data_IF_893755839951
#
_entry.id   IF_893755839951
#
_cell.length_a   1.000
_cell.length_b   1.000
_cell.length_c   1.000
_cell.angle_alpha   90.00
_cell.angle_beta   90.00
_cell.angle_gamma   90.00
#
_symmetry.space_group_name_H-M   'P 1'
#
loop_
_entity.id
_entity.type
_entity.pdbx_description
1 polymer ?
#
# COMPACT_ATOMS: atom_id res chain seq x y z
N UNK A 1 26.90 -12.78 -18.32
CA UNK A 1 25.41 -12.88 -19.46
C UNK A 1 24.44 -12.58 -18.33
N UNK A 2 24.40 -11.44 -19.22
CA UNK A 2 23.18 -10.26 -18.56
C UNK A 2 21.42 -10.89 -18.29
N UNK A 3 21.63 -11.13 -16.93
CA UNK A 3 19.86 -11.17 -16.97
C UNK A 3 19.08 -9.95 -16.52
N UNK A 4 18.15 -9.45 -17.32
CA UNK A 4 17.44 -8.73 -17.72
C UNK A 4 16.09 -8.54 -17.01
N UNK A 5 16.26 -8.01 -15.93
CA UNK A 5 15.08 -8.29 -14.77
C UNK A 5 13.32 -7.22 -15.89
N UNK A 6 13.09 -7.86 -16.06
CA UNK A 6 11.46 -7.26 -16.81
C UNK A 6 10.66 -7.35 -16.17
N UNK A 7 10.91 -5.45 -15.26
CA UNK A 7 10.06 -5.18 -14.44
C UNK A 7 8.75 -4.87 -14.76
N UNK A 8 7.46 -5.57 -14.92
CA UNK A 8 6.35 -5.20 -15.13
C UNK A 8 5.68 -3.75 -14.47
N UNK A 9 5.63 -2.63 -15.30
CA UNK A 9 5.29 -1.20 -14.75
C UNK A 9 3.86 -1.20 -14.97
N UNK A 10 2.86 -1.40 -14.16
CA UNK A 10 1.38 -1.35 -14.39
C UNK A 10 1.67 0.23 -14.51
N UNK A 11 0.68 0.55 -15.25
CA UNK A 11 1.02 1.68 -16.11
C UNK A 11 -0.08 3.05 -14.85
N UNK A 12 1.11 3.81 -14.81
CA UNK A 12 0.36 5.28 -14.55
C UNK A 12 0.62 5.86 -15.76
N UNK A 13 -0.39 6.73 -16.57
CA UNK A 13 -0.32 6.82 -17.89
C UNK A 13 0.15 8.42 -17.80
N UNK A 14 1.77 8.26 -17.32
CA UNK A 14 2.38 9.85 -17.73
C UNK A 14 2.63 10.48 -18.95
N UNK A 15 1.32 11.38 -19.10
CA UNK A 15 1.75 12.00 -20.51
C UNK A 15 3.24 12.86 -20.86
N UNK A 16 4.13 12.41 -21.36
CA UNK A 16 5.46 13.06 -21.24
C UNK A 16 5.38 14.09 -22.73
N UNK A 17 5.46 15.09 -22.29
CA UNK A 17 5.08 16.59 -23.65
C UNK A 17 6.34 16.49 -23.74
N UNK A 18 6.66 16.06 -25.04
CA UNK A 18 8.24 15.98 -26.46
C UNK A 18 7.47 17.76 -26.94
N UNK A 19 8.82 18.99 -26.17
CA UNK A 19 8.72 19.76 -26.70
C UNK A 19 9.73 20.06 -28.10
N UNK A 20 9.00 19.76 -29.18
CA UNK A 20 9.22 20.24 -30.70
C UNK A 20 9.34 21.71 -30.90
N UNK A 21 10.69 22.19 -30.89
CA UNK A 21 10.67 23.85 -31.92
C UNK A 21 10.32 23.86 -33.33
N UNK A 22 9.38 24.59 -33.46
CA UNK A 22 9.62 24.64 -34.93
C UNK A 22 8.47 26.16 -34.87
N UNK A 23 8.70 26.98 -35.34
CA UNK A 23 7.98 28.25 -35.38
C UNK A 23 7.39 28.25 -36.34
N UNK A 24 5.88 28.93 -36.52
CA UNK A 24 5.27 29.18 -37.23
C UNK A 24 3.60 30.26 -36.71
N UNK A 25 4.00 31.66 -36.71
CA UNK A 25 2.78 32.19 -36.33
C UNK A 25 1.87 31.79 -36.79
N UNK A 26 0.15 31.61 -35.86
CA UNK A 26 -0.74 31.54 -36.00
C UNK A 26 -1.58 31.92 -34.82
N UNK A 27 -2.20 32.53 -35.24
CA UNK A 27 -3.96 33.39 -34.44
C UNK A 27 -4.48 32.50 -33.23
N UNK A 28 -4.92 33.11 -32.14
CA UNK A 28 -5.14 32.53 -30.75
C UNK A 28 -6.50 31.97 -31.37
N UNK A 29 -6.52 30.68 -31.33
CA UNK A 29 -7.86 29.97 -31.68
C UNK A 29 -8.19 30.16 -29.76
N UNK A 30 -9.50 30.58 -29.64
CA UNK A 30 -10.03 30.07 -28.79
C UNK A 30 -10.23 28.58 -28.38
N UNK A 31 -9.33 28.24 -27.26
CA UNK A 31 -9.59 27.20 -26.38
C UNK A 31 -11.10 26.78 -26.54
N UNK A 32 -11.69 25.83 -26.44
CA UNK A 32 -12.95 25.46 -26.19
C UNK A 32 -12.63 25.27 -24.55
N UNK A 33 -12.96 25.88 -23.81
CA UNK A 33 -13.59 25.71 -22.39
C UNK A 33 -14.02 24.14 -21.91
N UNK A 34 -13.10 23.34 -21.92
CA UNK A 34 -13.21 21.92 -21.97
C UNK A 34 -14.57 22.16 -20.32
N UNK A 35 -15.37 21.11 -20.89
CA UNK A 35 -16.64 21.33 -19.43
C UNK A 35 -15.44 20.66 -18.11
N UNK A 36 -15.49 21.15 -17.16
CA UNK A 36 -14.38 20.78 -15.86
C UNK A 36 -15.35 19.20 -16.01
N UNK A 37 -14.30 17.97 -15.64
CA UNK A 37 -14.41 16.65 -15.67
C UNK A 37 -15.14 16.56 -14.07
N UNK A 38 -16.71 16.33 -13.93
CA UNK A 38 -16.83 15.71 -12.83
C UNK A 38 -16.43 15.04 -12.16
N UNK A 39 -15.20 14.38 -12.39
CA UNK A 39 -14.20 13.25 -11.73
C UNK A 39 -13.47 14.13 -11.12
N UNK A 40 -12.75 15.41 -11.51
CA UNK A 40 -11.70 15.63 -11.13
C UNK A 40 -11.97 16.87 -9.49
N UNK A 41 -13.11 16.73 -9.17
CA UNK A 41 -13.75 17.44 -8.26
C UNK A 41 -14.79 16.21 -7.32
N UNK A 42 -14.22 15.07 -7.07
CA UNK A 42 -15.41 14.16 -6.45
C UNK A 42 -15.05 14.34 -4.49
N UNK A 43 -14.47 14.63 -4.17
CA UNK A 43 -13.97 15.34 -2.84
C UNK A 43 -14.60 16.03 -2.36
N UNK A 44 -14.40 17.63 -3.67
CA UNK A 44 -14.82 18.85 -3.46
C UNK A 44 -14.13 19.50 -2.45
N UNK A 45 -12.72 19.46 -2.57
CA UNK A 45 -12.07 19.67 -1.22
C UNK A 45 -11.61 21.48 -2.17
N UNK A 46 -11.89 21.94 -0.81
CA UNK A 46 -11.01 23.86 -1.54
C UNK A 46 -9.40 23.76 -1.52
N UNK A 47 -8.88 24.73 -2.23
CA UNK A 47 -7.97 24.79 -2.23
C UNK A 47 -7.16 25.24 -0.52
N UNK A 48 -7.77 25.57 0.27
CA UNK A 48 -7.11 26.06 1.25
C UNK A 48 -7.49 24.66 1.98
N UNK A 49 -8.35 23.52 2.18
CA UNK A 49 -8.58 22.52 2.58
C UNK A 49 -7.44 21.13 2.25
N UNK A 50 -7.36 21.28 1.06
CA UNK A 50 -5.94 20.61 0.14
C UNK A 50 -4.55 21.30 0.46
N UNK A 51 -4.34 22.46 1.04
CA UNK A 51 -3.31 23.00 1.76
C UNK A 51 -3.00 22.53 3.51
N UNK A 52 -4.13 22.53 4.23
CA UNK A 52 -4.28 22.31 5.31
C UNK A 52 -4.18 20.85 5.68
N UNK A 53 -4.63 19.99 4.63
CA UNK A 53 -4.07 18.40 4.69
C UNK A 53 -2.67 18.03 4.20
N UNK A 54 -2.11 19.13 3.58
CA UNK A 54 -0.37 18.75 3.28
C UNK A 54 0.67 19.11 4.22
N UNK A 55 0.04 20.68 4.69
CA UNK A 55 0.56 20.76 5.73
C UNK A 55 0.53 19.64 7.14
N UNK A 56 -0.39 19.39 7.27
CA UNK A 56 -0.95 18.36 8.50
C UNK A 56 -0.31 17.34 8.45
N UNK A 57 0.22 17.02 7.15
CA UNK A 57 1.21 15.20 6.75
C UNK A 57 2.61 15.97 6.57
N UNK A 58 2.73 16.92 6.64
CA UNK A 58 4.37 16.85 6.79
C UNK A 58 4.49 17.49 7.84
N UNK A 59 3.49 18.09 9.15
CA UNK A 59 3.53 18.35 10.29
C UNK A 59 3.88 16.64 10.64
N UNK A 60 2.98 15.79 10.83
CA UNK A 60 2.77 14.13 11.32
C UNK A 60 4.13 13.32 11.15
N UNK A 61 4.58 13.87 9.32
CA UNK A 61 5.75 13.03 9.52
C UNK A 61 7.01 13.52 10.11
N UNK A 62 7.40 15.06 10.48
CA UNK A 62 8.35 15.91 11.01
C UNK A 62 8.47 15.00 12.42
N UNK A 63 7.07 14.91 13.23
CA UNK A 63 7.19 14.59 14.62
C UNK A 63 6.85 12.95 14.55
N UNK A 64 6.77 12.05 13.42
CA UNK A 64 6.22 10.87 13.95
C UNK A 64 7.09 9.21 12.94
N UNK A 65 7.88 10.03 11.89
CA UNK A 65 8.06 9.10 10.71
C UNK A 65 9.84 9.17 11.26
N UNK A 66 10.05 7.53 11.23
CA UNK A 66 11.34 7.18 12.04
C UNK A 66 12.80 6.80 11.20
N UNK A 67 12.39 7.08 9.77
CA UNK A 67 13.36 6.93 8.71
C UNK A 67 14.11 8.03 8.57
N UNK A 68 14.01 9.69 9.04
CA UNK A 68 14.36 10.33 8.67
C UNK A 68 16.20 10.58 8.40
N UNK A 69 16.60 9.97 9.47
CA UNK A 69 18.60 9.29 9.30
C UNK A 69 18.08 8.47 8.29
N UNK A 70 17.88 7.43 7.69
CA UNK A 70 17.78 6.53 6.21
C UNK A 70 18.14 7.64 5.12
N UNK A 71 16.54 8.75 5.10
CA UNK A 71 17.00 9.64 3.95
C UNK A 71 18.03 10.23 3.89
N UNK A 72 18.65 11.06 5.40
CA UNK A 72 19.65 11.99 5.11
C UNK A 72 20.87 11.04 4.61
N UNK A 73 21.24 9.77 4.73
CA UNK A 73 22.20 9.35 4.65
C UNK A 73 22.21 8.50 3.02
N UNK A 74 20.94 8.48 2.26
CA UNK A 74 20.76 8.58 1.08
C UNK A 74 20.85 9.98 0.58
N UNK A 75 21.08 10.90 0.98
CA UNK A 75 21.29 12.21 0.43
C UNK A 75 19.83 12.91 -0.59
N UNK A 76 18.56 12.27 0.45
CA UNK A 76 17.57 12.99 0.55
C UNK A 76 17.05 14.30 0.36
N UNK A 77 16.82 15.50 -0.04
CA UNK A 77 16.84 16.36 -0.35
C UNK A 77 14.86 16.38 0.43
N UNK A 78 14.73 16.43 1.34
CA UNK A 78 13.83 16.52 2.00
C UNK A 78 12.59 17.77 1.88
N UNK A 79 13.35 18.29 2.65
CA UNK A 79 12.83 20.21 2.22
C UNK A 79 13.09 20.76 0.88
N UNK A 80 13.39 20.57 0.13
CA UNK A 80 12.75 20.36 -1.26
C UNK A 80 11.93 19.87 -1.66
N UNK A 81 11.95 18.65 -1.00
CA UNK A 81 10.88 17.84 -2.00
C UNK A 81 9.55 18.55 -1.27
N UNK A 82 9.52 18.89 0.00
CA UNK A 82 8.55 19.57 0.69
C UNK A 82 7.68 20.79 -0.15
N UNK A 83 8.99 21.52 -0.19
CA UNK A 83 8.86 23.12 -0.96
C UNK A 83 8.01 22.77 -2.18
N UNK A 84 8.57 22.47 -3.37
CA UNK A 84 7.99 21.66 -4.43
C UNK A 84 6.89 21.33 -4.89
N UNK A 85 6.64 20.53 -3.68
CA UNK A 85 5.35 19.77 -3.64
C UNK A 85 4.30 21.06 -2.85
N UNK A 86 4.58 21.49 -2.15
CA UNK A 86 3.91 22.57 -1.49
C UNK A 86 3.41 23.38 -2.83
N UNK A 87 3.95 23.91 -3.35
CA UNK A 87 3.75 25.03 -4.58
C UNK A 87 2.88 24.59 -5.12
N UNK A 88 2.88 22.82 -5.76
CA UNK A 88 1.97 22.00 -6.41
C UNK A 88 0.70 22.12 -6.13
N UNK A 89 0.95 21.85 -4.52
CA UNK A 89 -0.56 21.95 -4.70
C UNK A 89 -1.59 23.16 -3.88
N UNK A 90 -0.25 24.10 -3.92
CA UNK A 90 -1.21 25.66 -3.86
C UNK A 90 -1.57 25.89 -5.21
N UNK A 91 -0.88 25.70 -6.73
CA UNK A 91 -1.30 25.52 -7.86
C UNK A 91 -2.28 24.40 -8.37
N UNK A 92 -2.86 23.51 -7.63
CA UNK A 92 -3.37 22.32 -7.93
C UNK A 92 -5.06 23.30 -7.91
N UNK A 93 -5.65 22.56 -9.08
CA UNK A 93 -7.60 23.28 -9.31
C UNK A 93 -8.03 21.80 -8.79
N UNK A 94 -7.80 20.52 -8.95
CA UNK A 94 -8.43 19.82 -8.70
C UNK A 94 -7.82 18.74 -7.45
N UNK A 95 -8.59 17.74 -7.18
CA UNK A 95 -8.57 16.56 -6.11
C UNK A 95 -7.47 15.45 -6.68
N UNK A 96 -7.77 15.44 -7.81
CA UNK A 96 -7.08 14.57 -8.78
C UNK A 96 -5.20 15.11 -8.62
N UNK A 97 -4.93 16.72 -8.80
CA UNK A 97 -4.32 17.24 -8.81
C UNK A 97 -3.40 17.04 -7.73
N UNK A 98 -4.35 17.52 -6.46
CA UNK A 98 -3.81 17.06 -5.44
C UNK A 98 -3.20 16.35 -5.00
N UNK A 99 -3.97 14.95 -5.28
CA UNK A 99 -3.52 13.41 -4.39
C UNK A 99 -2.17 12.98 -5.49
N UNK A 100 -2.17 13.19 -6.60
CA UNK A 100 -0.93 13.23 -7.72
C UNK A 100 0.79 13.74 -6.85
N UNK A 101 0.17 15.47 -6.28
CA UNK A 101 1.09 15.86 -5.79
C UNK A 101 1.80 15.22 -4.16
N UNK A 102 0.60 14.92 -3.72
CA UNK A 102 1.12 13.89 -1.93
C UNK A 102 1.10 12.52 -2.55
N UNK A 103 1.19 11.72 -3.52
CA UNK A 103 1.54 10.82 -3.60
C UNK A 103 3.37 10.47 -4.52
N UNK A 104 3.41 11.64 -5.36
CA UNK A 104 4.81 11.66 -5.93
C UNK A 104 5.49 12.20 -4.89
N UNK A 105 5.48 13.16 -3.68
CA UNK A 105 6.18 13.67 -2.62
C UNK A 105 6.43 12.41 -2.03
N UNK A 106 5.53 11.48 -1.18
CA UNK A 106 5.80 10.39 -0.41
C UNK A 106 6.82 9.60 -1.40
N UNK A 107 6.58 9.42 -2.25
CA UNK A 107 6.88 8.21 -3.50
C UNK A 107 9.00 8.33 -3.36
N UNK A 108 9.29 10.30 -3.71
CA UNK A 108 10.87 10.74 -3.54
C UNK A 108 10.70 10.30 -2.16
N UNK A 109 10.34 10.55 -1.21
CA UNK A 109 10.63 10.08 0.23
C UNK A 109 11.25 8.66 0.42
N UNK A 110 10.76 7.76 -0.83
CA UNK A 110 11.29 6.29 -0.55
C UNK A 110 10.19 5.53 0.38
N UNK A 111 10.56 4.57 -0.08
CA UNK A 111 9.03 3.19 0.97
C UNK A 111 10.14 2.77 2.05
N UNK A 112 10.63 3.41 2.73
CA UNK A 112 11.44 3.04 4.17
C UNK A 112 10.43 3.53 5.00
N UNK A 113 10.06 2.14 6.04
CA UNK A 113 9.31 2.05 6.87
C UNK A 113 7.80 2.17 6.58
N UNK A 114 7.49 1.35 5.22
CA UNK A 114 6.34 1.44 4.42
C UNK A 114 5.57 2.76 4.35
N UNK A 115 6.25 3.94 4.06
CA UNK A 115 5.51 5.22 4.24
C UNK A 115 4.96 5.03 2.75
N UNK A 116 3.70 5.06 2.80
CA UNK A 116 2.84 5.40 1.59
C UNK A 116 1.41 5.79 1.60
N UNK A 117 0.71 6.04 0.33
CA UNK A 117 -0.80 5.98 0.91
C UNK A 117 -1.67 4.94 0.36
N UNK A 118 -2.50 4.72 1.47
CA UNK A 118 -3.30 3.55 1.29
C UNK A 118 -3.54 3.77 0.18
N UNK A 119 -3.67 2.82 -0.57
CA UNK A 119 -4.79 2.80 -1.81
C UNK A 119 -5.80 2.50 -1.62
N UNK A 120 -7.00 2.67 -2.44
CA UNK A 120 -8.74 2.42 -1.98
C UNK A 120 -8.89 0.83 -2.13
N UNK A 121 -8.44 0.42 -2.70
CA UNK A 121 -9.07 -1.33 -2.65
C UNK A 121 -7.96 -1.66 -1.40
N UNK A 122 -6.96 -1.73 -1.10
CA UNK A 122 -6.25 -2.13 -0.21
C UNK A 122 -6.67 -1.33 1.71
N UNK A 123 -7.49 -0.37 1.45
CA UNK A 123 -8.46 0.26 2.42
C UNK A 123 -9.64 -0.36 2.95
N UNK A 124 -10.18 -0.97 1.41
CA UNK A 124 -11.95 -1.54 1.63
C UNK A 124 -11.16 -3.18 2.07
N UNK A 125 -9.95 -4.02 1.66
CA UNK A 125 -9.54 -5.04 1.87
C UNK A 125 -9.20 -5.49 3.08
N UNK A 126 -8.21 -4.52 3.23
CA UNK A 126 -7.01 -4.63 4.45
C UNK A 126 -7.42 -4.03 5.67
N UNK A 127 -7.49 -2.74 5.71
CA UNK A 127 -7.22 -1.66 6.65
C UNK A 127 -8.77 -1.56 7.37
N UNK A 128 -9.96 -1.06 6.61
CA UNK A 128 -11.32 -1.51 7.19
C UNK A 128 -11.51 -2.65 7.93
N UNK A 129 -11.66 -3.56 7.55
CA UNK A 129 -11.80 -5.20 8.06
C UNK A 129 -10.63 -4.76 9.59
N UNK A 130 -9.29 -4.57 9.21
CA UNK A 130 -8.71 -4.70 10.98
C UNK A 130 -9.40 -3.71 11.52
N UNK A 131 -9.69 -2.94 11.44
CA UNK A 131 -10.39 -1.88 12.60
C UNK A 131 -10.86 -2.21 14.24
N UNK A 132 -11.57 -3.17 13.67
CA UNK A 132 -12.06 -4.44 15.02
C UNK A 132 -10.91 -4.97 15.89
N UNK A 133 -9.58 -5.29 14.88
CA UNK A 133 -8.52 -5.75 15.65
C UNK A 133 -7.53 -4.68 16.61
N UNK A 134 -7.69 -2.93 15.60
CA UNK A 134 -6.94 -2.50 16.32
C UNK A 134 -7.88 -1.64 17.67
N UNK A 135 -8.63 -1.86 17.66
CA UNK A 135 -9.92 -2.07 19.33
C UNK A 135 -9.39 -2.70 19.95
N UNK A 136 -9.49 -3.83 19.74
CA UNK A 136 -8.65 -5.16 20.75
C UNK A 136 -7.24 -4.69 21.00
N UNK A 137 -6.65 -4.06 20.52
CA UNK A 137 -4.84 -4.08 20.81
C UNK A 137 -4.64 -2.79 21.53
N UNK A 138 -5.74 -2.02 21.99
CA UNK A 138 -5.55 -0.70 22.43
C UNK A 138 -5.46 0.22 21.75
N UNK A 139 -5.51 0.44 20.22
CA UNK A 139 -4.78 1.26 18.94
C UNK A 139 -6.23 1.97 19.06
N UNK A 140 -7.15 2.68 19.73
CA UNK A 140 -8.49 2.78 19.49
C UNK A 140 -8.47 4.02 18.44
N UNK A 141 -7.67 5.11 18.60
CA UNK A 141 -7.69 5.92 17.93
C UNK A 141 -7.81 5.86 16.15
N UNK A 142 -6.80 5.02 15.79
CA UNK A 142 -6.88 4.67 15.17
C UNK A 142 -7.78 3.21 13.98
N UNK A 143 -8.47 3.03 14.92
CA UNK A 143 -9.94 1.88 14.76
C UNK A 143 -10.73 3.15 14.06
N UNK A 144 -10.44 4.36 15.12
CA UNK A 144 -11.63 5.24 14.78
C UNK A 144 -11.58 6.15 13.47
N UNK A 145 -10.05 6.25 13.47
CA UNK A 145 -10.10 7.06 11.54
C UNK A 145 -10.77 6.10 10.83
N UNK A 146 -9.67 4.78 10.60
CA UNK A 146 -10.54 3.65 9.29
C UNK A 146 -11.41 3.48 9.47
N UNK A 147 -12.86 3.59 10.62
CA UNK A 147 -13.96 3.00 10.09
C UNK A 147 -15.06 3.81 10.08
N UNK A 148 -14.43 5.46 10.11
CA UNK A 148 -15.12 6.69 10.38
C UNK A 148 -16.23 6.57 9.05
N UNK A 149 -17.33 7.09 9.38
CA UNK A 149 -18.19 7.37 7.84
C UNK A 149 -17.46 8.39 6.87
N UNK A 150 -16.76 9.60 7.61
CA UNK A 150 -16.04 10.10 6.79
C UNK A 150 -15.14 9.73 5.42
N UNK A 151 -13.90 8.63 6.39
CA UNK A 151 -12.60 7.88 5.81
C UNK A 151 -13.25 7.51 4.59
N UNK A 152 -14.72 6.53 5.08
CA UNK A 152 -15.30 5.25 4.19
C UNK A 152 -16.01 5.86 3.09
N UNK A 153 -16.82 7.46 3.45
CA UNK A 153 -16.97 7.98 2.48
C UNK A 153 -15.70 8.70 1.32
N UNK A 154 -15.30 9.25 1.92
CA UNK A 154 -13.88 9.73 0.90
C UNK A 154 -13.15 8.66 0.09
N UNK A 155 -12.76 7.40 0.89
CA UNK A 155 -12.44 6.48 0.09
C UNK A 155 -13.03 5.08 -1.11
N UNK A 156 -14.07 5.44 -1.13
CA UNK A 156 -15.27 4.93 -2.13
C UNK A 156 -15.51 6.37 -3.31
N UNK A 157 -15.38 7.51 -3.08
CA UNK A 157 -15.44 8.54 -3.96
C UNK A 157 -13.79 8.51 -4.37
N UNK A 158 -12.72 8.21 -4.21
CA UNK A 158 -11.78 7.76 -4.71
C UNK A 158 -10.97 6.39 -4.92
N UNK A 159 -11.80 5.66 -4.77
CA UNK A 159 -12.27 4.21 -5.65
C UNK A 159 -12.46 4.26 -6.81
N UNK A 160 -13.81 5.21 -6.97
CA UNK A 160 -14.45 5.82 -8.08
C UNK A 160 -13.87 6.47 -9.33
N UNK A 161 -13.13 7.00 -8.61
CA UNK A 161 -12.01 8.29 -9.28
C UNK A 161 -11.05 7.21 -10.21
N UNK A 162 -10.69 6.07 -9.43
CA UNK A 162 -9.32 5.29 -10.27
C UNK A 162 -9.73 4.13 -11.37
N UNK A 163 -10.95 4.03 -10.97
CA UNK A 163 -11.98 3.19 -11.62
C UNK A 163 -12.46 3.86 -13.19
N UNK A 164 -12.80 5.22 -12.74
CA UNK A 164 -13.16 6.32 -13.68
C UNK A 164 -11.69 6.30 -14.55
N UNK A 165 -10.76 6.59 -14.27
CA UNK A 165 -9.40 6.21 -15.20
C UNK A 165 -8.38 5.30 -15.73
N UNK A 166 -9.02 4.55 -15.18
CA UNK A 166 -8.48 3.55 -15.84
C UNK A 166 -9.39 2.75 -17.23
N UNK A 167 -10.49 3.31 -17.35
CA UNK A 167 -11.33 3.12 -18.61
C UNK A 167 -12.29 1.98 -17.70
N UNK A 168 -13.33 1.65 -19.00
CA UNK A 168 -14.22 0.55 -18.16
C UNK A 168 -13.66 -1.12 -19.11
N UNK A 169 -12.41 -1.25 -18.70
CA UNK A 169 -11.68 -2.59 -18.49
C UNK A 169 -12.39 -3.63 -17.39
N UNK A 170 -13.96 -4.05 -17.44
CA UNK A 170 -13.61 -4.28 -16.40
C UNK A 170 -13.70 -5.70 -16.06
N UNK A 171 -12.54 -5.98 -16.34
CA UNK A 171 -11.96 -7.39 -15.03
C UNK A 171 -10.70 -7.35 -14.50
N UNK A 172 -10.83 -6.18 -13.70
CA UNK A 172 -9.89 -5.76 -12.69
C UNK A 172 -10.30 -6.71 -11.93
N UNK A 173 -10.07 -8.20 -11.19
CA UNK A 173 -10.44 -8.89 -10.32
C UNK A 173 -9.84 -8.11 -9.28
N UNK A 174 -10.90 -7.81 -8.21
CA UNK A 174 -10.57 -7.26 -6.43
C UNK A 174 -9.47 -8.27 -6.21
N UNK A 175 -8.23 -7.67 -5.69
CA UNK A 175 -7.16 -8.52 -5.18
C UNK A 175 -7.53 -8.79 -3.86
N UNK A 176 -8.31 -9.17 -3.24
CA UNK A 176 -8.81 -9.46 -1.89
C UNK A 176 -10.38 -10.09 -1.79
N UNK A 177 -11.08 -10.35 -2.45
CA UNK A 177 -12.39 -11.43 -2.74
C UNK A 177 -11.79 -12.49 -2.97
N UNK A 178 -11.83 -13.63 -2.21
CA UNK A 178 -11.26 -14.94 -2.53
C UNK A 178 -11.49 -15.50 -3.94
N UNK A 179 -10.62 -15.28 -4.96
CA UNK A 179 -10.31 -15.93 -5.64
C UNK A 179 -9.51 -17.50 -5.29
N UNK A 180 -9.87 -18.27 -5.51
CA UNK A 180 -10.09 -19.95 -5.12
C UNK A 180 -8.34 -20.23 -5.03
N UNK A 181 -7.57 -19.80 -5.04
CA UNK A 181 -6.17 -19.80 -5.14
C UNK A 181 -5.57 -20.46 -3.81
N UNK A 182 -4.98 -20.98 -3.48
CA UNK A 182 -4.81 -21.29 -2.15
C UNK A 182 -3.37 -20.58 -1.94
N UNK A 183 -3.55 -20.15 -0.25
CA UNK A 183 -2.65 -18.98 0.01
C UNK A 183 -1.64 -20.43 0.19
N UNK A 184 -1.47 -21.31 0.40
CA UNK A 184 -0.63 -22.71 0.88
C UNK A 184 -0.60 -23.12 0.05
N UNK A 185 0.41 -23.53 -0.44
CA UNK A 185 1.20 -25.12 -1.18
C UNK A 185 2.14 -26.04 -0.05
N UNK A 186 1.55 -26.84 0.10
CA UNK A 186 1.89 -27.66 1.03
C UNK A 186 2.28 -29.21 0.15
N UNK A 187 3.42 -29.91 0.42
CA UNK A 187 4.12 -30.95 -0.31
C UNK A 187 4.94 -31.49 0.89
N UNK A 188 4.65 -33.03 0.99
CA UNK A 188 5.65 -34.15 1.63
C UNK A 188 6.30 -34.61 0.72
N UNK A 189 7.77 -34.09 0.64
CA UNK A 189 8.52 -34.70 -0.23
C UNK A 189 9.32 -35.88 -0.60
N UNK A 190 9.82 -36.61 -1.83
CA UNK A 190 10.19 -38.09 -2.03
C UNK A 190 10.87 -38.22 -0.83
N UNK A 191 10.36 -39.62 0.10
CA UNK A 191 11.27 -39.90 0.89
C UNK A 191 10.71 -39.49 2.49
N UNK A 192 9.72 -38.64 2.18
CA UNK A 192 8.77 -38.65 3.76
C UNK A 192 9.77 -38.14 4.80
N UNK A 193 11.05 -37.00 4.46
CA UNK A 193 11.75 -37.18 5.53
C UNK A 193 11.64 -35.55 5.77
N UNK A 194 11.09 -34.88 4.62
CA UNK A 194 11.12 -33.55 4.75
C UNK A 194 9.58 -32.77 4.33
N UNK A 195 9.19 -32.26 4.75
CA UNK A 195 8.19 -31.04 4.55
C UNK A 195 8.22 -29.85 3.67
N UNK A 196 7.37 -29.25 2.72
CA UNK A 196 7.74 -28.25 2.06
C UNK A 196 5.96 -27.43 2.39
N UNK A 197 6.06 -26.22 2.47
CA UNK A 197 5.29 -25.57 3.16
C UNK A 197 5.78 -23.55 2.23
N UNK A 198 4.81 -23.36 1.18
CA UNK A 198 5.08 -22.32 0.60
C UNK A 198 3.71 -21.30 1.18
N UNK A 199 3.83 -20.18 1.24
CA UNK A 199 2.93 -19.11 1.63
C UNK A 199 3.28 -17.85 1.26
N UNK A 200 1.96 -17.43 0.58
CA UNK A 200 1.90 -16.20 -0.75
C UNK A 200 1.74 -15.26 0.35
N UNK A 201 1.40 -15.01 1.32
CA UNK A 201 0.72 -14.05 2.05
C UNK A 201 0.23 -14.28 3.83
N UNK A 202 0.16 -13.39 4.62
CA UNK A 202 -0.29 -13.33 6.03
C UNK A 202 -1.82 -12.91 6.20
N UNK A 203 -2.41 -13.38 5.90
CA UNK A 203 -3.84 -12.60 6.08
C UNK A 203 -4.77 -12.19 7.40
N UNK A 204 -4.99 -11.66 7.47
CA UNK A 204 -5.33 -11.14 8.81
C UNK A 204 -6.64 -12.41 9.19
N UNK A 205 -7.43 -12.44 8.28
CA UNK A 205 -8.22 -13.74 8.42
C UNK A 205 -7.60 -14.85 8.21
N UNK A 206 -7.05 -15.94 8.92
CA UNK A 206 -6.39 -16.70 8.51
C UNK A 206 -6.89 -18.48 9.10
N UNK A 207 -8.46 -18.23 9.35
CA UNK A 207 -9.10 -19.46 10.15
C UNK A 207 -8.97 -20.58 9.04
N UNK A 208 -9.09 -20.65 7.51
CA UNK A 208 -8.97 -21.50 6.88
C UNK A 208 -7.37 -21.83 6.43
N UNK A 209 -6.74 -21.40 6.98
CA UNK A 209 -5.13 -21.71 6.80
C UNK A 209 -4.36 -22.74 8.03
N UNK A 210 -5.11 -22.05 8.97
CA UNK A 210 -4.92 -22.52 10.10
C UNK A 210 -5.54 -24.30 10.25
N UNK A 211 -6.24 -24.31 9.94
CA UNK A 211 -7.03 -25.82 9.78
C UNK A 211 -6.24 -26.55 8.63
N UNK A 212 -5.49 -26.07 7.72
CA UNK A 212 -5.14 -26.40 6.39
C UNK A 212 -3.28 -26.77 6.91
N UNK A 213 -2.55 -25.70 7.83
CA UNK A 213 -1.14 -26.15 8.54
C UNK A 213 -1.80 -27.03 9.66
N UNK A 214 -2.36 -26.94 10.50
CA UNK A 214 -2.48 -28.21 11.63
C UNK A 214 -2.81 -29.43 10.60
N UNK A 215 -3.38 -29.64 9.79
CA UNK A 215 -3.67 -30.90 9.30
C UNK A 215 -2.25 -31.47 8.09
N UNK A 216 -1.58 -30.35 7.66
CA UNK A 216 -0.19 -30.81 7.22
C UNK A 216 0.45 -30.77 8.70
N UNK A 217 1.13 -30.18 9.55
CA UNK A 217 1.61 -30.57 10.56
C UNK A 217 1.51 -32.37 10.76
N UNK A 218 0.49 -32.29 10.87
CA UNK A 218 0.48 -33.81 11.11
C UNK A 218 0.80 -34.60 10.22
N UNK A 219 0.74 -34.47 8.70
CA UNK A 219 1.39 -35.25 8.27
C UNK A 219 2.88 -35.08 8.21
N UNK A 220 3.39 -33.97 8.51
CA UNK A 220 4.60 -34.19 8.78
C UNK A 220 5.58 -34.59 10.34
N UNK A 221 4.64 -35.11 10.49
CA UNK A 221 4.97 -35.69 12.32
C UNK A 221 6.19 -36.56 12.14
N UNK A 222 6.58 -36.79 11.52
CA UNK A 222 8.02 -38.03 11.00
C UNK A 222 8.55 -37.20 10.33
N UNK A 223 8.93 -36.04 9.64
CA UNK A 223 9.90 -35.06 8.84
C UNK A 223 11.14 -34.59 9.82
N UNK A 224 12.11 -34.61 9.46
CA UNK A 224 13.04 -34.37 10.32
C UNK A 224 13.54 -32.45 9.78
N UNK A 225 12.96 -32.62 8.83
CA UNK A 225 13.10 -30.80 8.18
C UNK A 225 11.64 -30.42 7.41
N UNK A 226 11.29 -29.42 7.77
CA UNK A 226 10.58 -28.47 7.18
C UNK A 226 11.12 -26.77 6.32
N UNK A 227 10.56 -26.97 5.27
CA UNK A 227 10.99 -26.23 4.39
C UNK A 227 10.13 -25.26 4.30
N UNK A 228 10.56 -23.91 4.54
CA UNK A 228 9.28 -22.66 4.54
C UNK A 228 9.91 -21.83 3.63
N UNK A 229 8.85 -21.55 2.16
CA UNK A 229 8.98 -21.50 1.33
C UNK A 229 8.44 -19.83 1.58
N UNK A 230 9.29 -18.65 1.64
CA UNK A 230 8.38 -17.42 1.42
C UNK A 230 9.02 -16.60 0.61
N UNK A 231 9.66 -17.19 -0.60
CA UNK A 231 10.17 -16.41 -1.54
C UNK A 231 9.56 -14.93 -2.59
N UNK A 232 8.01 -15.50 -2.01
CA UNK A 232 6.73 -14.26 -3.35
C UNK A 232 6.09 -14.10 -1.85
N UNK A 233 6.21 -14.02 -0.72
CA UNK A 233 5.05 -13.50 0.19
C UNK A 233 5.43 -11.77 0.34
N UNK A 234 3.74 -11.60 0.29
CA UNK A 234 3.51 -9.97 0.11
C UNK A 234 3.74 -9.43 1.55
N UNK A 235 3.74 -10.52 2.57
CA UNK A 235 4.02 -9.94 4.27
C UNK A 235 2.26 -9.96 4.53
N UNK A 236 1.89 -9.34 5.35
CA UNK A 236 0.50 -9.09 6.07
C UNK A 236 0.47 -9.48 7.18
N UNK A 237 -0.01 -9.70 8.17
CA UNK A 237 0.03 -10.21 9.26
C UNK A 237 0.74 -10.64 10.00
N UNK A 238 1.31 -9.71 11.26
CA UNK A 238 2.55 -10.44 12.45
C UNK A 238 1.54 -11.51 13.12
N UNK A 239 0.53 -11.57 13.40
CA UNK A 239 0.05 -12.76 13.95
C UNK A 239 -0.27 -14.12 13.58
N UNK A 240 -0.40 -13.84 12.27
CA UNK A 240 -0.51 -14.89 11.03
C UNK A 240 1.15 -16.00 11.87
N UNK A 241 1.81 -15.50 11.37
CA UNK A 241 3.14 -16.35 11.41
C UNK A 241 3.74 -16.89 13.11
N UNK A 242 3.21 -15.27 14.24
CA UNK A 242 3.57 -15.73 15.16
C UNK A 242 2.62 -17.26 15.98
N UNK A 243 1.52 -17.34 15.43
CA UNK A 243 0.53 -17.78 15.64
C UNK A 243 0.35 -19.68 15.25
N UNK A 244 0.42 -19.48 13.76
CA UNK A 244 0.33 -20.29 12.61
C UNK A 244 1.79 -21.25 12.25
N UNK A 245 2.90 -20.52 12.18
CA UNK A 245 4.40 -20.72 11.91
C UNK A 245 5.68 -21.37 13.19
N UNK A 246 5.23 -20.32 14.50
CA UNK A 246 6.35 -20.10 15.77
C UNK A 246 5.51 -20.84 16.41
N UNK A 247 4.64 -20.64 17.50
CA UNK A 247 4.01 -21.04 18.16
C UNK A 247 4.09 -22.70 18.39
N UNK A 248 3.33 -23.00 17.41
CA UNK A 248 3.44 -24.76 17.50
C UNK A 248 4.60 -24.98 17.48
N UNK A 249 5.88 -24.73 17.05
CA UNK A 249 6.86 -25.21 17.43
C UNK A 249 8.29 -24.87 18.43
N UNK A 250 7.24 -24.31 19.49
CA UNK A 250 8.46 -23.47 20.29
C UNK A 250 7.39 -24.17 21.89
N UNK A 251 8.75 -24.59 22.68
CA UNK A 251 7.88 -25.07 24.17
C UNK A 251 8.45 -24.43 25.06
N UNK A 252 8.77 -22.68 24.86
CA UNK A 252 8.42 -21.51 25.57
C UNK A 252 8.35 -20.46 25.07
N UNK A 253 8.15 -19.49 25.82
CA UNK A 253 8.05 -17.51 25.52
C UNK A 253 8.86 -17.45 24.81
N UNK A 254 8.76 -16.75 23.55
CA UNK A 254 9.55 -15.72 22.98
C UNK A 254 9.66 -14.49 23.00
N UNK A 255 10.56 -13.09 23.08
CA UNK A 255 9.79 -12.03 23.46
C UNK A 255 11.11 -11.04 22.52
N UNK A 256 10.73 -10.52 21.83
CA UNK A 256 11.40 -9.03 21.21
C UNK A 256 11.12 -7.62 21.61
N UNK A 257 12.15 -7.00 21.16
CA UNK A 257 12.36 -5.81 21.90
C UNK A 257 12.40 -4.67 20.45
N UNK A 258 11.11 -3.99 19.78
CA UNK A 258 11.71 -3.62 19.14
C UNK A 258 11.07 -1.66 19.46
N UNK A 259 12.55 -0.88 19.32
CA UNK A 259 12.65 0.30 19.76
C UNK A 259 13.02 1.23 18.40
N UNK A 260 11.61 1.96 18.39
CA UNK A 260 11.29 3.43 17.63
C UNK A 260 11.77 4.83 18.19
N UNK A 261 12.86 5.55 17.49
CA UNK A 261 13.32 6.42 18.17
C UNK A 261 12.29 7.61 17.16
N UNK A 262 11.50 8.14 18.08
CA UNK A 262 10.31 9.55 17.05
C UNK A 262 10.86 10.72 18.08
N UNK A 263 11.48 12.02 17.37
CA UNK A 263 12.24 13.45 17.56
C UNK A 263 10.63 13.98 18.07
#
# INVERSE_FOLDING_TARGET
MSHRNTRILSGCAALLLCAGLSGCRSVPASRPSASPDPAAHLLGLTAEQRMEDYEYLWSTLRDSYPCWGILEREGVEVERIYTTYREMVAESDSDADFYSAIYSALYLLGTNGHLSIIEPEAYFSDYLPAAGQYRREGKTHWAEVLDSTDTQTRYRKLLALEQAANGTDTESSIPGSGGDTPNLTTLLLPGGTAGYLKIDRFPADYTSDAAALEAFYLQCAGCTDLILDLTDNSGGSELYWEQLLVAPHIDHPLSSRHLALVR
#
